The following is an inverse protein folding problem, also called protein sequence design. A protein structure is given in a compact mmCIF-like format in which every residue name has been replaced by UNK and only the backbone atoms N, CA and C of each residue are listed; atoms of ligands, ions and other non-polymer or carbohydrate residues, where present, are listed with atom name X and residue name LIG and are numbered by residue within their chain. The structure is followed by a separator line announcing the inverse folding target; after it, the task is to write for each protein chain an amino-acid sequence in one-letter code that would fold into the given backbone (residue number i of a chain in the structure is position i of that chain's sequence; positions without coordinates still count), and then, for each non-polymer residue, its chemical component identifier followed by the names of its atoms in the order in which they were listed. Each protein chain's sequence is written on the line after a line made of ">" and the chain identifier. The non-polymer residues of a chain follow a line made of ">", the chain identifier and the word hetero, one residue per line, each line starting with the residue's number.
data_IF_666705441574
#
_entry.id   IF_666705441574
#
_cell.length_a   1.000
_cell.length_b   1.000
_cell.length_c   1.000
_cell.angle_alpha   90.00
_cell.angle_beta   90.00
_cell.angle_gamma   90.00
#
_symmetry.space_group_name_H-M   'P 1'
#
loop_
_entity.id
_entity.type
_entity.pdbx_description
1 polymer ?
#
# COMPACT_ATOMS: atom_id res chain seq x y z
N UNK A 1 23.65 -44.48 5.14
CA UNK A 1 22.45 -43.96 4.68
C UNK A 1 21.80 -43.87 3.76
N UNK A 2 20.32 -44.44 4.26
CA UNK A 2 18.99 -45.08 3.33
C UNK A 2 18.62 -44.02 2.07
N UNK A 3 18.77 -44.63 1.11
CA UNK A 3 17.89 -43.66 0.28
C UNK A 3 16.69 -43.16 0.72
N UNK A 4 15.84 -43.58 1.68
CA UNK A 4 14.99 -42.68 2.33
C UNK A 4 15.09 -41.71 3.40
N UNK A 5 16.45 -42.09 3.94
CA UNK A 5 16.83 -40.44 4.49
C UNK A 5 17.50 -39.58 3.46
N UNK A 6 18.07 -40.12 2.46
CA UNK A 6 18.26 -38.71 1.75
C UNK A 6 17.34 -38.07 0.66
N UNK A 7 15.99 -38.73 0.76
CA UNK A 7 14.60 -38.16 -0.09
C UNK A 7 14.26 -37.66 0.71
N UNK A 8 14.16 -37.53 2.01
CA UNK A 8 13.19 -36.79 3.22
C UNK A 8 13.83 -35.26 3.18
N UNK A 9 15.47 -35.25 3.03
CA UNK A 9 16.39 -34.09 3.74
C UNK A 9 16.65 -33.37 2.00
N UNK A 10 16.18 -33.77 1.09
CA UNK A 10 15.95 -33.20 0.00
C UNK A 10 14.84 -32.78 -0.03
N UNK A 11 13.54 -32.92 0.04
CA UNK A 11 12.21 -32.66 0.20
C UNK A 11 12.10 -31.11 1.48
N UNK A 12 12.54 -31.27 2.27
CA UNK A 12 13.45 -30.47 3.62
C UNK A 12 13.98 -29.22 2.99
N UNK A 13 14.70 -29.60 1.95
CA UNK A 13 15.89 -28.49 1.23
C UNK A 13 15.18 -28.18 0.25
N UNK A 14 14.27 -28.70 -0.16
CA UNK A 14 13.30 -27.82 -1.48
C UNK A 14 12.19 -27.16 -0.74
N UNK A 15 11.48 -27.79 0.43
CA UNK A 15 10.39 -27.02 1.02
C UNK A 15 11.22 -25.78 1.43
N UNK A 16 12.45 -25.40 2.31
CA UNK A 16 13.20 -24.47 2.52
C UNK A 16 13.17 -23.48 1.78
N UNK A 17 13.39 -23.68 -0.13
CA UNK A 17 13.32 -23.07 -1.36
C UNK A 17 11.70 -22.08 -1.72
N UNK A 18 10.48 -22.31 -0.41
CA UNK A 18 9.62 -21.79 -0.70
C UNK A 18 9.50 -20.89 0.26
N UNK A 19 10.50 -20.30 0.69
CA UNK A 19 10.32 -19.16 1.49
C UNK A 19 10.03 -17.49 0.71
N UNK A 20 8.78 -16.80 1.12
CA UNK A 20 9.03 -15.80 0.41
C UNK A 20 9.94 -15.16 0.01
N UNK A 21 10.88 -14.58 -0.59
CA UNK A 21 11.97 -13.84 -0.66
C UNK A 21 11.29 -12.58 -0.53
N UNK A 22 11.76 -12.18 0.85
CA UNK A 22 11.74 -10.47 1.03
C UNK A 22 12.59 -9.79 0.13
N UNK A 23 11.64 -9.63 -0.62
CA UNK A 23 11.96 -8.50 -2.12
C UNK A 23 13.21 -7.22 -0.89
N UNK A 24 14.35 -7.21 -0.83
CA UNK A 24 15.36 -6.28 0.14
C UNK A 24 14.83 -5.32 -0.75
N UNK A 25 14.08 -4.87 -0.24
CA UNK A 25 13.94 -3.21 -0.14
C UNK A 25 15.40 -2.44 0.47
N UNK A 26 15.67 -1.55 -0.75
CA UNK A 26 16.95 -1.16 -1.17
C UNK A 26 17.20 -0.24 0.12
N UNK A 27 18.01 -0.77 0.72
CA UNK A 27 18.28 0.42 1.75
C UNK A 27 19.03 1.51 1.29
N UNK A 28 18.05 2.76 1.46
CA UNK A 28 18.86 4.21 1.24
C UNK A 28 19.74 4.42 2.40
N UNK A 29 21.08 4.09 2.04
CA UNK A 29 21.52 4.31 3.24
C UNK A 29 22.34 5.38 2.98
N UNK A 30 22.11 6.31 4.13
CA UNK A 30 22.47 7.64 4.49
C UNK A 30 21.42 8.46 4.54
N UNK A 31 20.13 8.66 4.26
CA UNK A 31 19.30 9.73 4.60
C UNK A 31 18.75 9.00 6.03
N UNK A 32 19.48 10.38 6.77
CA UNK A 32 18.16 9.82 8.41
C UNK A 32 16.53 9.87 7.92
N UNK A 33 15.61 9.01 8.30
CA UNK A 33 14.58 8.62 7.92
C UNK A 33 14.21 9.64 8.94
N UNK A 34 13.72 10.55 8.83
CA UNK A 34 13.15 11.82 10.02
C UNK A 34 11.57 11.09 10.55
N UNK A 35 10.69 10.14 9.86
CA UNK A 35 9.60 9.69 10.45
C UNK A 35 9.45 8.35 10.82
N UNK A 36 10.49 7.68 10.20
CA UNK A 36 10.24 6.24 11.04
C UNK A 36 9.79 5.86 12.54
N UNK A 37 10.44 7.42 13.59
CA UNK A 37 10.05 6.57 14.69
C UNK A 37 8.34 7.09 15.05
N UNK A 38 7.82 7.97 13.85
CA UNK A 38 6.59 8.45 14.43
C UNK A 38 5.79 7.39 13.18
N UNK A 39 6.16 6.85 12.54
CA UNK A 39 5.29 5.92 11.38
C UNK A 39 5.56 4.76 12.25
N UNK A 40 6.62 4.52 12.82
CA UNK A 40 6.16 3.28 13.79
C UNK A 40 5.09 3.14 15.32
N UNK A 41 4.81 4.09 15.66
CA UNK A 41 4.06 5.08 16.74
C UNK A 41 2.41 4.98 16.25
N UNK A 42 2.61 4.42 14.62
CA UNK A 42 1.16 4.62 14.46
C UNK A 42 0.49 3.02 14.90
N UNK A 43 -0.63 2.84 15.30
CA UNK A 43 -1.69 1.86 15.01
C UNK A 43 -2.05 1.24 13.91
N UNK A 44 -1.44 0.34 13.38
CA UNK A 44 -1.26 -0.63 11.91
C UNK A 44 -2.78 -0.90 11.60
N UNK A 45 -3.47 -0.69 12.84
CA UNK A 45 -5.13 -1.11 12.17
C UNK A 45 -6.03 -0.42 12.81
N UNK A 46 -5.68 0.93 12.67
CA UNK A 46 -6.69 2.06 12.81
C UNK A 46 -7.74 1.98 11.51
N UNK A 47 -9.46 2.16 11.54
CA UNK A 47 -9.98 2.56 10.72
C UNK A 47 -9.88 3.63 10.40
N UNK A 48 -9.65 4.36 9.11
CA UNK A 48 -9.28 5.71 8.67
C UNK A 48 -10.29 6.21 7.89
N UNK A 49 -10.91 7.12 7.63
CA UNK A 49 -12.03 7.74 6.76
C UNK A 49 -10.88 8.60 6.11
N UNK A 50 -11.03 9.05 4.97
CA UNK A 50 -10.01 9.44 4.16
C UNK A 50 -10.98 10.10 3.03
N UNK A 51 -11.01 11.23 2.94
CA UNK A 51 -11.43 12.32 1.39
C UNK A 51 -10.72 12.41 0.44
N UNK A 52 -10.77 12.31 -0.31
CA UNK A 52 -10.11 12.75 -1.75
C UNK A 52 -11.09 13.20 -2.89
N UNK A 53 -10.85 14.62 -2.96
CA UNK A 53 -11.43 15.74 -3.63
C UNK A 53 -10.45 15.90 -4.92
N UNK A 54 -10.64 15.57 -6.20
CA UNK A 54 -9.97 15.61 -7.69
C UNK A 54 -10.66 17.35 -8.42
N UNK A 55 -9.50 17.60 -8.91
CA UNK A 55 -10.14 19.12 -9.87
C UNK A 55 -11.11 19.02 -10.39
N UNK A 56 -11.16 17.91 -11.63
CA UNK A 56 -12.41 18.25 -12.37
C UNK A 56 -12.06 16.29 -13.20
N UNK A 57 -13.72 15.55 -12.42
CA UNK A 57 -13.46 14.43 -13.34
C UNK A 57 -13.88 14.17 -14.33
N UNK A 58 -14.59 15.47 -15.40
CA UNK A 58 -14.87 15.01 -16.80
C UNK A 58 -13.58 14.94 -17.17
N UNK A 59 -12.27 15.08 -16.44
CA UNK A 59 -10.67 15.02 -17.37
C UNK A 59 -10.13 13.36 -16.45
N UNK A 60 -10.34 13.26 -17.76
CA UNK A 60 -10.09 11.44 -18.25
C UNK A 60 -8.75 11.30 -17.23
N UNK A 61 -7.42 11.77 -17.26
CA UNK A 61 -6.57 11.45 -15.81
C UNK A 61 -6.91 11.36 -14.75
N UNK A 62 -7.85 12.23 -13.90
CA UNK A 62 -8.31 12.53 -12.79
C UNK A 62 -9.62 11.11 -12.53
N UNK A 63 -10.05 11.14 -13.64
CA UNK A 63 -11.15 9.68 -13.41
C UNK A 63 -9.64 8.72 -13.00
N UNK A 64 -8.65 8.22 -14.24
CA UNK A 64 -8.05 7.34 -13.66
C UNK A 64 -7.00 7.24 -12.38
N UNK A 65 -6.75 8.50 -11.83
CA UNK A 65 -6.29 8.63 -10.52
C UNK A 65 -7.21 8.06 -9.32
N UNK A 66 -8.46 8.75 -9.16
CA UNK A 66 -9.63 8.47 -8.37
C UNK A 66 -9.79 6.72 -8.12
N UNK A 67 -9.63 6.13 -9.61
CA UNK A 67 -9.71 4.67 -9.71
C UNK A 67 -8.20 3.65 -8.74
N UNK A 68 -7.57 4.75 -8.89
CA UNK A 68 -5.98 4.07 -8.27
C UNK A 68 -6.38 4.07 -7.02
N UNK A 69 -6.41 5.37 -6.27
CA UNK A 69 -6.99 5.90 -5.12
C UNK A 69 -7.67 4.58 -4.54
N UNK A 70 -8.76 4.37 -5.18
CA UNK A 70 -9.96 3.65 -4.59
C UNK A 70 -9.27 2.31 -5.02
N UNK A 71 -8.73 1.65 -5.44
CA UNK A 71 -7.94 0.55 -5.45
C UNK A 71 -7.02 0.37 -4.54
N UNK A 72 -6.35 1.18 -4.21
CA UNK A 72 -4.93 1.32 -2.92
C UNK A 72 -6.13 0.80 -1.57
N UNK A 73 -6.74 2.12 -1.46
CA UNK A 73 -7.86 1.75 -0.66
C UNK A 73 -8.31 0.34 0.21
N UNK A 74 -9.10 -0.05 -1.30
CA UNK A 74 -9.21 -1.32 -1.29
C UNK A 74 -8.12 -2.48 -0.53
N UNK A 75 -7.51 -2.27 -1.17
CA UNK A 75 -6.08 -3.34 -1.12
C UNK A 75 -5.20 -3.13 0.55
N UNK A 76 -5.32 -1.76 0.77
CA UNK A 76 -4.74 -1.75 2.09
C UNK A 76 -5.43 -2.39 3.14
N UNK A 77 -7.03 -2.23 2.96
CA UNK A 77 -8.18 -2.18 3.76
C UNK A 77 -8.42 -1.38 4.90
N UNK A 78 -9.45 -1.48 5.54
CA UNK A 78 -9.97 -0.64 6.86
C UNK A 78 -9.62 0.71 6.69
N UNK A 79 -9.46 1.18 5.31
CA UNK A 79 -10.43 2.59 4.83
C UNK A 79 -11.87 2.59 4.23
N UNK A 80 -11.94 3.77 4.52
CA UNK A 80 -13.60 3.73 4.29
C UNK A 80 -13.02 5.78 3.20
N UNK A 81 -12.86 5.28 2.24
CA UNK A 81 -12.88 6.71 1.16
C UNK A 81 -14.05 7.24 0.86
N UNK A 82 -13.89 8.41 0.78
CA UNK A 82 -14.70 9.57 0.59
C UNK A 82 -14.22 10.20 -0.86
N UNK A 83 -14.89 9.83 -2.29
CA UNK A 83 -14.42 10.70 -3.27
C UNK A 83 -15.56 11.72 -3.65
N UNK A 84 -14.64 12.83 -4.02
CA UNK A 84 -15.28 14.24 -4.43
C UNK A 84 -14.65 14.63 -5.92
N UNK A 85 -15.60 15.29 -6.21
CA UNK A 85 -15.62 15.77 -7.78
C UNK A 85 -15.37 17.46 -7.65
N UNK A 86 -14.18 17.98 -7.81
CA UNK A 86 -13.78 19.35 -7.73
C UNK A 86 -15.11 20.37 -8.77
N UNK A 87 -15.42 19.67 -9.45
CA UNK A 87 -15.88 20.34 -11.13
C UNK A 87 -15.38 21.15 -11.58
N UNK A 88 -14.14 21.46 -11.34
CA UNK A 88 -12.96 22.48 -11.86
C UNK A 88 -13.48 23.76 -11.13
N UNK A 89 -13.63 24.03 -9.64
CA UNK A 89 -14.09 25.29 -9.39
C UNK A 89 -13.69 25.07 -7.79
N UNK A 90 -12.67 25.77 -7.87
CA UNK A 90 -11.77 26.01 -6.17
C UNK A 90 -12.30 26.45 -5.32
N UNK A 91 -12.95 27.07 -5.30
CA UNK A 91 -14.34 27.47 -4.05
C UNK A 91 -14.78 26.20 -3.45
N UNK A 92 -15.47 25.21 -4.25
CA UNK A 92 -16.08 24.05 -4.10
C UNK A 92 -14.92 23.44 -3.33
N UNK A 93 -13.87 22.74 -4.39
CA UNK A 93 -12.83 22.16 -3.98
C UNK A 93 -12.07 22.55 -2.12
N UNK A 94 -12.55 24.03 -2.17
CA UNK A 94 -11.73 24.29 -0.77
C UNK A 94 -12.73 24.36 0.51
N UNK A 95 -14.02 23.85 -0.53
CA UNK A 95 -15.24 23.49 0.90
C UNK A 95 -15.47 21.95 1.00
N UNK A 96 -15.35 21.19 -0.06
CA UNK A 96 -14.80 20.36 0.15
C UNK A 96 -13.80 19.44 1.61
N UNK A 97 -13.34 20.52 1.73
CA UNK A 97 -12.10 20.14 3.28
C UNK A 97 -13.04 20.57 4.43
#
# INVERSE_FOLDING_TARGET
>A
MSRKTKLLLWVIALLALIAPAAVPVLAQDGAADLYADAIASCPNDQALTIMASLPDLAFPFFVHMQQQIAAEAEAIGNITLIQLDGENDATKQTADV
#
